data_IF_744669774346
#
_entry.id   IF_744669774346
#
_cell.length_a   1.000
_cell.length_b   1.000
_cell.length_c   1.000
_cell.angle_alpha   90.00
_cell.angle_beta   90.00
_cell.angle_gamma   90.00
#
_symmetry.space_group_name_H-M   'P 1'
#
loop_
_entity.id
_entity.type
_entity.pdbx_description
1 polymer ?
#
# COMPACT_ATOMS: atom_id res chain seq x y z
N UNK A 1 -40.56 -5.77 20.49
CA UNK A 1 -39.16 -5.26 21.03
C UNK A 1 -38.52 -5.09 19.21
N UNK A 2 -37.76 -3.88 19.20
CA UNK A 2 -37.39 -3.88 17.36
C UNK A 2 -36.05 -4.85 17.69
N UNK A 3 -36.02 -5.55 16.42
CA UNK A 3 -34.77 -6.38 16.62
C UNK A 3 -33.46 -5.35 16.28
N UNK A 4 -32.55 -5.67 17.26
CA UNK A 4 -30.79 -4.86 16.49
C UNK A 4 -30.53 -4.61 15.46
N UNK A 5 -29.51 -4.04 14.81
CA UNK A 5 -28.84 -3.60 14.25
C UNK A 5 -27.86 -5.31 13.78
N UNK A 6 -27.15 -5.74 15.19
CA UNK A 6 -26.41 -6.66 14.94
C UNK A 6 -26.93 -7.93 14.38
N UNK A 7 -28.16 -8.35 14.77
CA UNK A 7 -29.10 -9.54 14.88
C UNK A 7 -29.42 -9.70 13.27
N UNK A 8 -29.98 -8.38 12.98
CA UNK A 8 -30.20 -8.10 11.19
C UNK A 8 -29.05 -8.44 10.99
N UNK A 9 -28.10 -8.26 10.87
CA UNK A 9 -26.66 -8.11 9.88
C UNK A 9 -26.44 -9.65 9.94
N UNK A 10 -26.75 -10.28 11.04
CA UNK A 10 -26.44 -11.47 11.43
C UNK A 10 -27.01 -12.54 10.89
N UNK A 11 -28.31 -12.07 10.59
CA UNK A 11 -29.08 -13.04 10.04
C UNK A 11 -29.05 -12.60 8.19
N UNK A 12 -28.85 -11.56 8.11
CA UNK A 12 -28.50 -11.24 6.62
C UNK A 12 -27.01 -11.71 5.87
N UNK A 13 -26.25 -12.47 6.89
CA UNK A 13 -24.71 -13.21 6.66
C UNK A 13 -23.61 -11.88 6.37
N UNK A 14 -24.08 -10.82 6.75
CA UNK A 14 -22.98 -10.07 6.37
C UNK A 14 -21.96 -9.64 7.36
N UNK A 15 -21.53 -10.77 8.34
CA UNK A 15 -20.74 -11.15 9.40
C UNK A 15 -19.72 -12.49 9.11
N UNK A 16 -20.01 -12.67 7.55
CA UNK A 16 -19.36 -13.47 7.02
C UNK A 16 -17.95 -13.77 6.33
N UNK A 17 -16.73 -14.25 6.20
CA UNK A 17 -15.62 -14.00 5.63
C UNK A 17 -15.24 -14.80 4.53
N UNK A 18 -14.78 -14.49 3.61
CA UNK A 18 -14.63 -15.46 2.40
C UNK A 18 -13.27 -15.97 2.79
N UNK A 19 -13.13 -17.26 2.20
CA UNK A 19 -12.29 -18.21 2.27
C UNK A 19 -11.13 -17.88 1.77
N UNK A 20 -9.82 -17.61 1.55
CA UNK A 20 -8.48 -17.10 1.00
C UNK A 20 -9.02 -18.38 -0.53
N UNK A 21 -8.73 -17.74 -1.54
CA UNK A 21 -8.10 -18.40 -2.61
C UNK A 21 -7.00 -19.28 -3.15
N UNK A 22 -6.82 -19.58 -4.18
CA UNK A 22 -5.51 -20.06 -4.28
C UNK A 22 -4.22 -19.79 -4.90
N UNK A 23 -4.59 -18.50 -5.56
CA UNK A 23 -3.42 -17.38 -5.75
C UNK A 23 -3.40 -16.07 -5.05
N UNK A 24 -2.77 -16.14 -3.90
CA UNK A 24 -2.83 -14.71 -3.44
C UNK A 24 -1.33 -14.04 -3.94
N UNK A 25 -1.53 -12.72 -3.62
CA UNK A 25 -0.61 -11.72 -3.93
C UNK A 25 -0.55 -10.74 -2.70
N UNK A 26 0.55 -10.33 -2.35
CA UNK A 26 1.07 -9.18 -1.28
C UNK A 26 1.05 -8.17 -1.94
N UNK A 27 0.69 -7.05 -1.28
CA UNK A 27 0.75 -5.17 -1.63
C UNK A 27 1.30 -5.09 -0.69
N UNK A 28 2.31 -4.53 -0.70
CA UNK A 28 2.90 -3.74 0.09
C UNK A 28 3.13 -2.10 -0.06
N UNK A 29 1.89 -1.41 0.75
CA UNK A 29 1.43 -0.45 0.06
C UNK A 29 2.00 0.87 0.96
N UNK A 30 3.13 1.44 0.12
CA UNK A 30 4.23 2.99 0.26
C UNK A 30 4.49 2.74 1.69
N UNK A 31 5.67 1.86 1.72
CA UNK A 31 6.68 1.58 2.56
C UNK A 31 7.47 2.39 2.21
N UNK A 32 7.76 4.17 2.46
CA UNK A 32 8.87 4.70 2.38
C UNK A 32 9.39 5.51 3.35
N UNK A 33 9.83 5.97 3.45
CA UNK A 33 11.26 6.68 4.28
C UNK A 33 10.30 7.69 5.28
N UNK A 34 9.63 8.53 4.33
CA UNK A 34 9.00 9.27 4.81
C UNK A 34 8.09 9.49 5.99
N UNK A 35 7.94 8.18 5.98
CA UNK A 35 6.81 7.84 7.25
C UNK A 35 7.53 7.54 8.40
N UNK A 36 8.68 6.72 8.31
CA UNK A 36 9.64 6.69 9.07
C UNK A 36 10.88 7.07 9.69
N UNK A 37 11.53 8.49 9.03
CA UNK A 37 12.27 9.39 9.21
C UNK A 37 12.08 10.03 10.56
N UNK A 38 12.62 10.57 11.84
CA UNK A 38 11.90 11.64 12.49
C UNK A 38 12.51 12.85 11.93
N UNK A 39 11.84 13.96 12.19
CA UNK A 39 11.40 15.24 10.93
C UNK A 39 11.12 15.26 9.87
N UNK A 40 10.86 14.38 9.09
CA UNK A 40 10.58 14.22 8.08
C UNK A 40 8.85 14.48 8.06
N UNK A 41 8.48 15.33 6.97
CA UNK A 41 7.32 16.31 7.24
C UNK A 41 5.88 15.60 7.14
N UNK A 42 6.23 14.02 7.12
CA UNK A 42 5.39 12.78 6.76
C UNK A 42 5.66 11.74 7.92
N UNK A 43 6.60 12.19 9.06
CA UNK A 43 6.56 11.18 10.12
C UNK A 43 5.36 10.37 10.50
N UNK A 44 4.97 9.48 10.81
CA UNK A 44 4.19 8.70 10.97
C UNK A 44 4.36 7.56 12.84
N UNK A 45 5.33 7.57 12.98
CA UNK A 45 5.59 6.56 13.97
C UNK A 45 5.25 5.38 13.76
N UNK A 46 5.65 4.68 12.27
CA UNK A 46 4.96 2.99 11.92
C UNK A 46 5.68 2.02 12.05
N UNK A 47 6.80 2.61 13.19
CA UNK A 47 8.09 1.42 12.99
C UNK A 47 7.31 -0.25 13.11
N UNK A 48 6.66 -0.15 14.20
CA UNK A 48 5.53 -1.51 13.86
C UNK A 48 5.02 -2.12 13.07
N UNK A 49 4.61 -1.32 12.51
CA UNK A 49 3.75 -1.26 11.21
C UNK A 49 4.99 -2.29 9.81
N UNK A 50 6.17 -1.15 10.09
CA UNK A 50 7.17 -1.44 9.33
C UNK A 50 7.60 -3.14 9.40
N UNK A 51 8.38 -3.49 10.59
CA UNK A 51 8.46 -4.99 10.84
C UNK A 51 7.67 -5.92 11.03
N UNK A 52 6.05 -5.66 11.18
CA UNK A 52 4.95 -6.58 10.87
C UNK A 52 4.96 -6.76 9.15
N UNK A 53 5.38 -5.64 8.33
CA UNK A 53 5.46 -5.65 7.27
C UNK A 53 6.90 -6.67 6.50
N UNK A 54 8.01 -6.38 7.49
CA UNK A 54 8.87 -7.34 6.94
C UNK A 54 8.54 -8.72 7.27
N UNK A 55 8.32 -9.33 8.30
CA UNK A 55 7.89 -10.55 8.04
C UNK A 55 7.01 -11.24 7.40
N UNK A 56 5.95 -9.97 6.87
CA UNK A 56 5.01 -10.69 6.11
C UNK A 56 5.89 -10.94 4.65
N UNK A 57 6.57 -9.93 4.05
CA UNK A 57 7.25 -10.03 3.04
C UNK A 57 8.49 -11.57 3.02
N UNK A 58 8.73 -11.30 4.23
CA UNK A 58 10.05 -12.31 4.41
C UNK A 58 8.90 -14.21 3.57
N UNK A 59 7.70 -14.14 4.67
CA UNK A 59 7.25 -15.35 5.14
C UNK A 59 6.45 -15.80 3.17
N UNK A 60 5.98 -14.35 2.33
CA UNK A 60 5.43 -14.31 0.80
C UNK A 60 6.92 -14.75 0.15
N UNK A 61 7.95 -14.24 0.14
CA UNK A 61 9.15 -14.65 -0.63
C UNK A 61 9.28 -15.80 -0.59
N UNK A 62 9.46 -16.49 0.59
CA UNK A 62 9.67 -17.89 0.67
C UNK A 62 8.52 -18.70 0.30
N UNK A 63 7.40 -18.44 0.50
CA UNK A 63 6.08 -18.95 -0.35
C UNK A 63 6.17 -18.98 -1.82
N UNK A 64 6.92 -18.01 -2.40
CA UNK A 64 7.17 -17.62 -3.23
C UNK A 64 5.70 -17.23 -4.68
N UNK A 65 5.03 -16.28 -3.41
CA UNK A 65 3.69 -15.63 -3.51
C UNK A 65 4.19 -14.15 -4.12
N UNK A 66 3.70 -13.97 -5.84
CA UNK A 66 3.69 -12.69 -6.21
C UNK A 66 3.85 -11.53 -4.72
N UNK A 67 4.84 -10.35 -4.90
CA UNK A 67 5.08 -9.05 -4.44
C UNK A 67 4.41 -7.74 -5.22
N UNK A 68 3.88 -7.12 -5.06
CA UNK A 68 3.60 -5.91 -5.77
C UNK A 68 4.08 -4.76 -4.54
N UNK A 69 5.01 -3.98 -4.79
CA UNK A 69 5.13 -2.46 -4.20
C UNK A 69 4.48 -1.25 -4.95
N UNK A 70 4.16 -0.44 -3.86
CA UNK A 70 3.43 0.74 -4.45
C UNK A 70 4.19 1.93 -3.81
N UNK A 71 4.25 3.00 -4.46
CA UNK A 71 4.96 4.19 -3.76
C UNK A 71 4.88 5.39 -4.37
N UNK A 72 4.18 6.68 -3.84
CA UNK A 72 3.99 8.22 -4.39
C UNK A 72 5.04 8.49 -4.69
N UNK A 73 4.87 8.92 -6.28
CA UNK A 73 5.79 10.45 -6.68
C UNK A 73 4.96 11.07 -7.64
N UNK A 74 5.63 12.71 -7.61
CA UNK A 74 5.16 13.71 -8.38
C UNK A 74 5.85 14.15 -9.27
N UNK A 75 5.28 14.57 -10.43
CA UNK A 75 6.72 15.32 -11.58
C UNK A 75 6.73 16.65 -10.84
N UNK A 76 7.99 17.10 -11.17
CA UNK A 76 8.24 18.35 -10.39
C UNK A 76 7.13 19.67 -10.16
N UNK A 77 6.62 19.97 -9.05
CA UNK A 77 5.70 21.29 -8.95
C UNK A 77 4.45 20.87 -9.10
N UNK A 78 4.18 19.54 -8.71
CA UNK A 78 3.01 18.58 -8.26
C UNK A 78 2.05 18.52 -9.33
N UNK A 79 2.12 18.90 -10.56
CA UNK A 79 1.39 18.79 -11.93
C UNK A 79 0.59 17.38 -11.87
N UNK A 80 1.04 16.40 -11.90
CA UNK A 80 0.46 15.30 -11.98
C UNK A 80 -0.55 14.80 -10.55
N UNK A 81 -0.09 15.65 -9.34
CA UNK A 81 -0.71 15.42 -7.75
C UNK A 81 -2.40 15.61 -7.61
N UNK A 82 -2.82 16.43 -8.63
CA UNK A 82 -4.41 16.96 -9.02
C UNK A 82 -4.60 17.69 -7.17
N UNK A 83 -5.91 17.61 -6.67
CA UNK A 83 -6.45 18.06 -5.82
C UNK A 83 -5.58 17.97 -3.95
N UNK A 84 -5.62 16.54 -4.00
CA UNK A 84 -5.27 15.79 -3.08
C UNK A 84 -3.64 16.20 -2.42
N UNK A 85 -2.32 16.70 -3.52
CA UNK A 85 -1.69 16.78 -3.65
C UNK A 85 -1.16 18.68 -3.61
N UNK A 86 -2.47 19.42 -3.92
CA UNK A 86 -2.68 20.74 -3.34
C UNK A 86 -2.93 21.12 -1.62
N UNK A 87 -3.74 19.68 -1.32
CA UNK A 87 -4.32 20.07 -0.06
C UNK A 87 -3.16 19.82 1.03
N UNK A 88 -1.95 18.67 0.86
CA UNK A 88 -1.28 18.46 1.52
C UNK A 88 0.33 18.78 1.23
N UNK A 89 0.61 19.71 1.68
CA UNK A 89 2.03 20.90 1.21
C UNK A 89 3.16 19.55 1.41
N UNK A 90 2.89 18.59 2.28
CA UNK A 90 4.26 17.67 3.30
C UNK A 90 4.38 16.75 1.83
N UNK A 91 3.64 16.48 0.89
CA UNK A 91 3.62 15.88 -0.49
C UNK A 91 4.44 15.94 -1.12
N UNK A 92 5.15 17.56 -1.08
CA UNK A 92 5.81 17.80 -2.17
C UNK A 92 7.64 17.23 -1.73
N UNK A 93 7.68 16.58 -0.62
CA UNK A 93 8.98 15.62 -0.57
C UNK A 93 8.58 14.42 -1.48
N UNK A 94 7.51 13.96 -2.21
CA UNK A 94 7.58 12.95 -3.09
C UNK A 94 7.63 13.40 -4.61
N UNK A 95 8.05 14.54 -5.03
CA UNK A 95 8.25 15.14 -6.16
C UNK A 95 9.51 14.78 -6.51
N UNK A 96 9.74 14.93 -7.97
CA UNK A 96 10.79 13.92 -8.55
C UNK A 96 12.14 14.67 -8.20
N UNK A 97 13.03 14.25 -7.70
CA UNK A 97 14.44 14.38 -7.29
C UNK A 97 14.28 15.52 -5.77
N UNK A 98 13.35 15.48 -5.31
CA UNK A 98 13.06 16.40 -4.35
C UNK A 98 13.54 16.43 -2.98
N UNK A 99 13.55 14.80 -2.56
CA UNK A 99 13.83 14.20 -1.30
C UNK A 99 14.20 12.70 -1.35
N UNK A 100 15.40 11.94 -2.29
CA UNK A 100 15.09 10.41 -2.65
C UNK A 100 15.51 10.10 -1.47
N UNK A 101 16.38 10.38 -0.27
CA UNK A 101 16.05 9.60 0.99
C UNK A 101 14.68 9.65 1.52
N UNK A 102 13.89 10.46 1.36
CA UNK A 102 12.38 9.90 1.88
C UNK A 102 11.81 9.21 0.97
N UNK A 103 11.79 9.14 -0.07
CA UNK A 103 11.02 8.64 -1.29
C UNK A 103 11.87 7.05 -1.29
N UNK A 104 12.86 6.64 -0.88
CA UNK A 104 13.21 5.41 -0.66
C UNK A 104 12.43 4.34 -0.05
N UNK A 105 12.27 3.04 -0.49
CA UNK A 105 11.54 2.14 0.50
C UNK A 105 12.62 1.94 1.54
N UNK A 106 11.12 1.33 2.34
CA UNK A 106 11.91 1.56 3.59
C UNK A 106 12.83 0.07 4.10
N UNK A 107 13.63 0.19 5.28
CA UNK A 107 14.25 -0.72 5.28
C UNK A 107 13.66 -2.49 5.63
N UNK A 108 14.50 -3.15 4.92
CA UNK A 108 13.89 -4.71 4.68
C UNK A 108 12.60 -4.82 3.96
N UNK A 109 12.12 -3.62 3.48
CA UNK A 109 10.64 -3.41 2.20
C UNK A 109 11.40 -3.31 1.12
N UNK A 110 12.15 -3.22 0.32
CA UNK A 110 12.71 -3.05 -1.08
C UNK A 110 12.57 -3.98 -2.00
N UNK A 111 12.22 -3.68 -2.87
CA UNK A 111 11.76 -4.79 -3.84
C UNK A 111 12.68 -5.51 -4.35
N UNK A 112 12.87 -6.63 -4.78
CA UNK A 112 13.92 -7.15 -5.37
C UNK A 112 13.52 -8.03 -6.45
N UNK A 113 14.46 -8.04 -7.29
CA UNK A 113 14.77 -8.53 -8.67
C UNK A 113 13.29 -9.66 -8.92
N UNK A 114 11.97 -9.55 -9.72
CA UNK A 114 11.17 -10.69 -10.15
C UNK A 114 9.78 -9.92 -9.14
N UNK A 115 10.04 -8.90 -8.35
CA UNK A 115 8.86 -8.28 -7.86
C UNK A 115 8.34 -6.40 -8.57
N UNK A 116 7.22 -6.78 -8.79
CA UNK A 116 6.33 -5.14 -9.36
C UNK A 116 6.58 -3.90 -8.67
N UNK A 117 6.65 -3.25 -8.95
CA UNK A 117 6.88 -1.54 -8.21
C UNK A 117 5.96 -0.72 -8.95
N UNK A 118 4.70 0.19 -8.54
CA UNK A 118 4.15 0.38 -8.98
C UNK A 118 4.16 1.70 -8.35
N UNK A 119 4.36 3.42 -9.38
CA UNK A 119 4.60 4.56 -8.80
C UNK A 119 2.95 4.80 -8.76
N UNK A 120 2.25 5.24 -8.26
CA UNK A 120 1.21 6.08 -8.17
C UNK A 120 1.26 7.59 -8.03
N UNK A 121 0.24 8.21 -8.17
CA UNK A 121 -0.23 9.89 -7.66
C UNK A 121 -1.31 10.10 -7.02
N UNK A 122 -2.07 9.30 -7.04
CA UNK A 122 -3.14 9.24 -6.19
C UNK A 122 -3.58 7.77 -4.78
N UNK A 123 -3.92 8.32 -3.93
CA UNK A 123 -4.65 7.20 -3.21
C UNK A 123 -4.70 5.91 -3.56
N UNK A 124 -5.50 5.64 -4.31
CA UNK A 124 -5.38 4.19 -5.25
C UNK A 124 -4.66 4.15 -6.11
N UNK A 125 -4.10 3.19 -6.23
CA UNK A 125 -3.39 2.12 -7.23
C UNK A 125 -4.01 1.58 -8.31
N UNK A 126 -5.28 1.37 -8.39
CA UNK A 126 -6.03 1.22 -9.19
C UNK A 126 -6.59 2.23 -9.87
N UNK A 127 -6.23 3.65 -9.58
CA UNK A 127 -6.57 4.55 -10.51
C UNK A 127 -5.09 5.52 -10.87
N UNK A 128 -5.12 6.09 -12.17
CA UNK A 128 -3.83 6.45 -12.69
C UNK A 128 -2.78 5.51 -12.76
N UNK A 129 -3.45 4.26 -12.40
CA UNK A 129 -1.74 3.51 -12.03
C UNK A 129 -2.24 2.58 -12.87
N UNK A 130 -1.09 1.25 -12.91
CA UNK A 130 -1.77 -0.38 -13.77
C UNK A 130 -1.76 -1.43 -12.69
N UNK A 131 -2.30 -1.07 -11.49
CA UNK A 131 -2.06 -2.12 -10.27
C UNK A 131 -3.30 -3.37 -10.91
N UNK A 132 -4.45 -3.14 -11.58
CA UNK A 132 -5.35 -4.27 -12.50
C UNK A 132 -4.49 -4.96 -12.76
N UNK A 133 -3.69 -4.49 -13.78
CA UNK A 133 -2.81 -5.40 -15.01
C UNK A 133 -1.83 -6.28 -14.62
N UNK A 134 -1.26 -6.29 -13.28
CA UNK A 134 -0.10 -7.70 -12.81
C UNK A 134 -1.17 -8.30 -12.24
N UNK A 135 -2.07 -7.88 -11.59
CA UNK A 135 -2.98 -8.95 -10.76
C UNK A 135 -3.96 -9.85 -11.95
N UNK A 136 -4.35 -9.50 -12.96
CA UNK A 136 -5.17 -10.09 -13.75
C UNK A 136 -4.14 -11.31 -14.24
N UNK A 137 -2.88 -10.45 -15.02
CA UNK A 137 -2.12 -11.16 -15.16
C UNK A 137 -1.64 -12.77 -14.59
N UNK A 138 -1.58 -12.25 -13.53
CA UNK A 138 -1.52 -13.40 -12.53
C UNK A 138 -1.85 -14.49 -12.57
N UNK A 139 -3.40 -14.01 -12.72
CA UNK A 139 -4.63 -14.78 -11.85
C UNK A 139 -5.05 -14.67 -10.95
N UNK A 140 -4.41 -13.44 -10.28
CA UNK A 140 -4.64 -13.52 -8.34
C UNK A 140 -6.23 -13.88 -8.13
N UNK A 141 -6.76 -14.01 -7.41
CA UNK A 141 -7.72 -14.09 -6.67
C UNK A 141 -8.01 -13.88 -4.90
N UNK A 142 -7.15 -13.74 -4.48
CA UNK A 142 -6.58 -13.02 -3.21
C UNK A 142 -5.57 -11.44 -2.89
N UNK A 143 -5.73 -10.62 -2.30
CA UNK A 143 -4.85 -10.12 -2.35
C UNK A 143 -4.53 -9.69 -0.46
N UNK A 144 -3.40 -9.91 -0.04
CA UNK A 144 -2.78 -9.75 1.33
C UNK A 144 -2.29 -8.08 1.14
N UNK A 145 -2.75 -7.03 1.91
CA UNK A 145 -2.51 -6.00 2.50
C UNK A 145 -1.65 -5.71 3.62
N UNK A 146 -0.19 -4.83 3.04
CA UNK A 146 0.71 -4.11 4.28
C UNK A 146 0.69 -2.65 3.84
N UNK A 147 0.65 -2.08 4.70
CA UNK A 147 0.19 -0.69 4.48
C UNK A 147 1.18 -0.18 5.86
N UNK A 148 0.78 1.86 5.93
CA UNK A 148 1.41 2.24 6.93
C UNK A 148 0.08 2.89 7.43
N UNK A 149 -1.49 2.66 6.94
CA UNK A 149 -2.38 3.69 7.48
C UNK A 149 -3.73 3.00 6.69
N UNK A 150 -4.35 2.25 7.97
CA UNK A 150 -5.61 1.96 7.82
C UNK A 150 -7.18 2.79 7.66
N UNK A 151 -7.77 2.96 6.57
CA UNK A 151 -8.79 4.32 6.51
C UNK A 151 -9.79 3.54 5.90
#
# INVERSE_FOLDING_TARGET
>A
MAESLDDNYARGGFGQSLAFGRRPALLVIDFVQAYLVPGSPLYAGVEAARDGAVALLAAAREARIPVIHTHVTYQRGGRDGGIFFRKIPALACFEAGAHPELAAFAPGLEPIMGETVIAKQYASAFFGASLASPLTTLGVDTVLIAGVSTS
#
